data_IF_623816534623
#
_entry.id   IF_623816534623
#
_cell.length_a   1.000
_cell.length_b   1.000
_cell.length_c   1.000
_cell.angle_alpha   90.00
_cell.angle_beta   90.00
_cell.angle_gamma   90.00
#
_symmetry.space_group_name_H-M   'P 1'
#
loop_
_entity.id
_entity.type
_entity.pdbx_description
1 polymer ?
#
# COMPACT_ATOMS: atom_id res chain seq x y z
N UNK A 1 3.08 -0.51 28.33
CA UNK A 1 2.81 -1.92 28.34
C UNK A 1 2.05 -2.50 26.88
N UNK A 2 2.60 -3.57 25.95
CA UNK A 2 1.95 -3.75 24.42
C UNK A 2 1.48 -5.39 24.18
N UNK A 3 1.25 -5.39 23.37
CA UNK A 3 0.28 -6.79 23.01
C UNK A 3 0.54 -7.36 21.51
N UNK A 4 1.10 -8.03 21.41
CA UNK A 4 1.38 -9.06 20.39
C UNK A 4 0.26 -10.45 20.56
N UNK A 5 -0.59 -10.03 19.11
CA UNK A 5 -1.54 -10.56 18.77
C UNK A 5 -1.60 -11.35 17.73
N UNK A 6 -1.67 -13.10 17.31
CA UNK A 6 -1.68 -14.13 16.56
C UNK A 6 -3.29 -14.16 16.25
N UNK A 7 -3.90 -14.04 14.97
CA UNK A 7 -4.93 -14.35 14.31
C UNK A 7 -4.92 -15.30 13.32
N UNK A 8 -5.88 -16.00 13.07
CA UNK A 8 -5.97 -16.86 11.82
C UNK A 8 -7.28 -16.10 11.37
N UNK A 9 -6.85 -16.27 10.01
CA UNK A 9 -8.24 -15.58 9.00
C UNK A 9 -8.33 -16.91 7.88
N UNK A 10 -9.53 -17.22 8.18
CA UNK A 10 -9.86 -17.96 6.27
C UNK A 10 -9.68 -17.30 5.31
N UNK A 11 -9.45 -17.90 4.06
CA UNK A 11 -9.33 -17.15 2.88
C UNK A 11 -10.62 -17.57 2.11
N UNK A 12 -11.17 -18.65 2.24
CA UNK A 12 -12.30 -19.49 1.87
C UNK A 12 -13.74 -19.06 2.30
N UNK A 13 -13.83 -18.89 3.82
CA UNK A 13 -14.91 -18.16 4.32
C UNK A 13 -14.82 -17.36 5.47
N UNK A 14 -15.85 -16.82 6.10
CA UNK A 14 -16.03 -15.46 6.87
C UNK A 14 -15.70 -15.74 7.75
N UNK A 15 -14.67 -16.49 8.79
CA UNK A 15 -13.71 -16.61 9.58
C UNK A 15 -12.71 -16.48 10.05
N UNK A 16 -12.60 -15.77 11.43
CA UNK A 16 -11.08 -15.17 12.01
C UNK A 16 -11.21 -15.92 13.81
N UNK A 17 -10.42 -16.12 14.34
CA UNK A 17 -10.01 -16.67 15.41
C UNK A 17 -8.60 -15.74 16.22
N UNK A 18 -8.47 -15.61 17.17
CA UNK A 18 -7.42 -15.01 17.77
C UNK A 18 -6.36 -16.57 18.07
N UNK A 19 -5.47 -16.87 17.80
CA UNK A 19 -4.85 -18.33 18.16
C UNK A 19 -4.00 -17.76 19.51
N UNK A 20 -3.22 -16.73 19.53
CA UNK A 20 -2.42 -16.50 21.04
C UNK A 20 -2.17 -15.17 21.09
N UNK A 21 -1.99 -14.85 22.12
CA UNK A 21 -1.33 -13.23 22.56
C UNK A 21 -0.17 -13.48 23.33
N UNK A 22 0.31 -12.29 23.86
CA UNK A 22 1.24 -12.16 24.49
C UNK A 22 1.21 -10.65 25.28
N UNK A 23 1.64 -10.06 26.51
CA UNK A 23 2.01 -9.50 26.75
C UNK A 23 3.71 -9.41 27.10
N UNK A 24 3.87 -8.21 26.30
CA UNK A 24 5.05 -7.66 25.84
C UNK A 24 5.77 -6.30 26.44
N UNK A 25 6.85 -5.96 26.79
CA UNK A 25 7.35 -4.81 27.03
C UNK A 25 8.27 -4.30 25.54
N UNK A 26 8.76 -5.66 25.79
CA UNK A 26 9.76 -4.99 24.08
C UNK A 26 10.11 -7.02 23.63
N UNK A 27 10.45 -6.97 22.16
CA UNK A 27 10.63 -8.11 21.93
C UNK A 27 11.71 -7.88 20.48
N UNK A 28 12.54 -8.56 20.35
CA UNK A 28 13.65 -8.90 19.37
C UNK A 28 12.85 -9.57 18.57
N UNK A 29 13.35 -9.18 16.84
CA UNK A 29 13.24 -10.18 16.00
C UNK A 29 13.04 -11.34 15.70
N UNK A 30 14.11 -12.08 16.78
CA UNK A 30 14.36 -13.37 17.07
C UNK A 30 13.50 -13.65 17.75
N UNK A 31 13.09 -13.13 18.65
CA UNK A 31 12.13 -13.90 20.11
C UNK A 31 10.65 -13.92 19.37
N UNK A 32 10.06 -12.80 18.26
CA UNK A 32 8.85 -12.88 17.54
C UNK A 32 8.85 -13.67 16.34
N UNK A 33 9.56 -14.15 15.56
CA UNK A 33 10.15 -15.59 14.91
C UNK A 33 9.81 -16.66 15.72
N UNK A 34 10.44 -17.05 16.78
CA UNK A 34 10.53 -17.93 17.50
C UNK A 34 8.48 -18.30 18.13
N UNK A 35 7.84 -17.07 18.57
CA UNK A 35 6.41 -17.37 18.73
C UNK A 35 5.65 -17.53 17.64
N UNK A 36 5.69 -16.90 16.27
CA UNK A 36 5.41 -16.98 14.86
C UNK A 36 5.12 -18.73 14.75
N UNK A 37 6.51 -19.08 14.68
CA UNK A 37 7.27 -20.37 14.74
C UNK A 37 6.30 -21.72 15.42
N UNK A 38 6.25 -21.54 16.81
CA UNK A 38 5.30 -21.89 17.82
C UNK A 38 4.01 -21.85 17.04
N UNK A 39 3.39 -20.93 17.08
CA UNK A 39 2.26 -20.55 16.26
C UNK A 39 1.72 -21.64 15.15
N UNK A 40 2.94 -21.55 14.03
CA UNK A 40 3.17 -22.39 13.22
C UNK A 40 3.04 -23.94 13.22
N UNK A 41 3.58 -24.30 14.30
CA UNK A 41 3.82 -25.74 14.85
C UNK A 41 2.43 -26.15 15.38
N UNK A 42 1.87 -25.39 16.03
CA UNK A 42 0.50 -25.88 16.93
C UNK A 42 -0.84 -26.00 16.00
N UNK A 43 -0.97 -25.28 14.86
CA UNK A 43 -1.98 -25.09 13.88
C UNK A 43 -1.65 -26.06 12.57
N UNK A 44 -0.45 -26.51 12.46
CA UNK A 44 -0.19 -27.77 11.31
C UNK A 44 -1.00 -28.92 11.63
N UNK A 45 -1.52 -29.02 12.74
CA UNK A 45 -2.54 -30.43 13.15
C UNK A 45 -3.59 -30.04 12.10
N UNK A 46 -4.20 -28.93 12.52
CA UNK A 46 -5.78 -28.90 12.11
C UNK A 46 -5.98 -27.71 10.82
N UNK A 47 -4.32 -26.84 10.32
CA UNK A 47 -4.85 -26.14 9.33
C UNK A 47 -3.57 -25.76 8.36
N UNK A 48 -4.11 -25.70 7.18
CA UNK A 48 -3.12 -25.54 6.32
C UNK A 48 -2.78 -23.88 5.89
N UNK A 49 -1.74 -23.15 6.84
CA UNK A 49 -1.00 -21.52 6.83
C UNK A 49 -0.54 -21.01 5.37
N UNK A 50 -1.01 -20.81 4.41
CA UNK A 50 -0.73 -20.31 3.69
C UNK A 50 -0.03 -19.24 3.20
N UNK A 51 -0.04 -18.31 4.42
CA UNK A 51 0.21 -16.81 4.30
C UNK A 51 0.44 -16.72 5.65
N UNK A 52 1.15 -14.95 5.67
CA UNK A 52 1.56 -14.33 6.46
C UNK A 52 1.16 -13.16 6.39
N UNK A 53 0.01 -12.09 7.18
CA UNK A 53 0.01 -10.69 7.23
C UNK A 53 0.62 -9.93 8.22
N UNK A 54 1.87 -8.75 7.90
CA UNK A 54 1.76 -8.05 9.13
C UNK A 54 1.97 -6.38 8.70
N UNK A 55 2.19 -5.91 9.47
CA UNK A 55 2.38 -4.27 9.01
C UNK A 55 3.83 -3.92 8.94
N UNK A 56 4.23 -2.81 8.24
CA UNK A 56 5.46 -2.95 7.81
C UNK A 56 6.75 -2.57 9.05
N UNK A 57 6.14 -2.15 10.02
CA UNK A 57 7.25 -2.28 11.34
C UNK A 57 8.40 -2.88 11.33
N UNK A 58 9.69 -2.49 11.17
CA UNK A 58 11.07 -2.74 11.20
C UNK A 58 11.05 -4.03 12.32
N UNK A 59 10.35 -4.18 12.91
CA UNK A 59 10.45 -5.03 14.50
C UNK A 59 9.54 -6.75 13.38
N UNK A 60 8.74 -6.20 12.85
CA UNK A 60 7.90 -7.11 11.57
C UNK A 60 8.96 -8.00 10.40
N UNK A 61 9.27 -6.62 9.72
CA UNK A 61 10.35 -7.11 8.89
C UNK A 61 11.34 -7.82 9.39
N UNK A 62 11.98 -7.72 10.84
CA UNK A 62 13.13 -7.95 10.84
C UNK A 62 12.61 -9.57 11.80
N UNK A 63 11.25 -10.04 12.19
CA UNK A 63 11.08 -10.93 12.33
C UNK A 63 10.84 -12.10 11.29
N UNK A 64 10.46 -12.05 9.96
CA UNK A 64 10.01 -11.87 8.73
C UNK A 64 11.78 -12.69 8.20
N UNK A 65 12.84 -11.65 8.76
CA UNK A 65 13.93 -12.22 7.96
C UNK A 65 14.60 -13.31 8.63
N UNK A 66 14.32 -13.11 9.89
CA UNK A 66 14.67 -14.23 10.85
C UNK A 66 13.82 -15.82 11.06
N UNK A 67 12.80 -15.72 10.30
CA UNK A 67 12.22 -17.02 9.31
C UNK A 67 12.67 -17.06 8.08
N UNK A 68 13.53 -16.95 7.57
CA UNK A 68 14.37 -16.90 6.19
C UNK A 68 13.75 -15.86 4.92
N UNK A 69 12.90 -15.44 5.20
CA UNK A 69 12.34 -13.98 4.10
C UNK A 69 13.65 -13.06 3.95
N UNK A 70 13.32 -12.69 2.68
CA UNK A 70 14.16 -10.70 2.29
C UNK A 70 13.06 -10.43 2.00
N UNK A 71 12.86 -8.90 2.57
CA UNK A 71 11.85 -8.22 2.37
C UNK A 71 12.89 -6.95 0.70
N UNK A 72 14.15 -7.15 0.62
CA UNK A 72 15.11 -6.45 0.14
C UNK A 72 14.67 -5.93 -1.31
N UNK A 73 14.58 -4.85 -1.50
CA UNK A 73 14.62 -4.87 -3.09
C UNK A 73 14.83 -5.22 -4.13
N UNK A 74 16.65 -5.35 -3.66
CA UNK A 74 17.37 -6.55 -4.69
C UNK A 74 17.41 -8.00 -5.21
N UNK A 75 16.81 -8.56 -3.86
CA UNK A 75 16.66 -9.93 -3.48
C UNK A 75 15.54 -10.12 -2.78
N UNK A 76 14.53 -9.91 -3.58
CA UNK A 76 12.94 -10.15 -2.81
C UNK A 76 13.16 -11.60 -2.54
N UNK A 77 12.83 -12.16 -1.78
CA UNK A 77 12.23 -13.55 -1.15
C UNK A 77 11.11 -13.30 -0.35
N UNK A 78 9.58 -13.14 -0.86
CA UNK A 78 8.71 -12.90 -0.42
C UNK A 78 7.92 -14.19 0.79
N UNK A 79 8.80 -15.16 1.15
CA UNK A 79 8.32 -16.45 1.55
C UNK A 79 9.25 -17.18 2.42
N UNK A 80 8.53 -17.73 3.28
CA UNK A 80 9.82 -18.97 3.83
C UNK A 80 8.97 -20.10 4.36
N UNK A 81 9.88 -21.21 4.37
CA UNK A 81 9.31 -22.69 4.74
C UNK A 81 8.79 -22.67 5.61
N UNK A 82 7.43 -23.51 5.48
CA UNK A 82 6.25 -23.90 6.92
C UNK A 82 7.32 -25.23 7.91
N UNK A 83 7.50 -24.60 9.10
CA UNK A 83 8.74 -25.97 9.88
C UNK A 83 8.14 -27.24 10.03
N UNK A 84 6.96 -28.37 9.83
CA UNK A 84 7.03 -29.16 9.16
C UNK A 84 6.90 -29.39 8.19
N UNK A 85 6.05 -28.82 7.36
CA UNK A 85 5.69 -29.70 5.90
C UNK A 85 6.47 -29.73 4.55
N UNK A 86 7.39 -28.31 4.87
CA UNK A 86 8.26 -27.76 4.30
C UNK A 86 7.41 -26.70 3.04
N UNK A 87 6.00 -26.67 2.99
CA UNK A 87 5.50 -25.86 1.90
C UNK A 87 5.60 -24.38 2.18
N UNK A 88 5.89 -23.43 1.12
CA UNK A 88 6.02 -22.02 1.12
C UNK A 88 4.45 -21.31 1.92
N UNK A 89 4.89 -20.59 2.83
CA UNK A 89 3.97 -19.78 3.66
C UNK A 89 4.53 -18.03 3.30
N UNK A 90 3.35 -17.29 2.29
CA UNK A 90 3.97 -16.32 1.45
C UNK A 90 3.91 -14.82 2.64
N UNK A 91 4.54 -13.90 2.41
CA UNK A 91 4.40 -13.04 2.98
C UNK A 91 3.53 -11.90 2.63
N UNK A 92 2.64 -11.49 3.16
CA UNK A 92 1.90 -9.90 3.07
C UNK A 92 1.93 -8.81 3.98
N UNK A 93 2.58 -7.87 3.14
CA UNK A 93 2.23 -6.79 4.23
C UNK A 93 1.09 -5.96 3.83
N UNK A 94 0.62 -5.28 4.96
CA UNK A 94 -0.90 -5.25 4.98
C UNK A 94 -1.05 -3.53 3.72
N UNK A 95 -1.76 -3.59 3.16
CA UNK A 95 -2.17 -3.08 2.39
C UNK A 95 -2.83 -1.51 2.30
N UNK A 96 -3.46 -1.44 3.59
CA UNK A 96 -3.65 -0.58 4.02
C UNK A 96 -2.59 0.62 4.73
N UNK A 97 -1.61 -0.46 5.68
CA UNK A 97 -0.09 -0.10 5.82
C UNK A 97 0.75 1.03 5.09
N UNK A 98 0.70 -0.02 3.85
CA UNK A 98 1.56 0.47 2.82
C UNK A 98 0.88 1.49 2.14
N UNK A 99 -0.19 1.76 1.82
CA UNK A 99 -0.84 3.21 1.52
C UNK A 99 -0.45 4.39 2.72
N UNK A 100 -0.80 3.74 3.42
CA UNK A 100 -0.29 5.72 4.54
C UNK A 100 1.27 5.76 4.16
N UNK A 101 2.20 4.81 3.89
CA UNK A 101 3.71 4.72 4.15
C UNK A 101 3.64 5.70 2.32
N UNK A 102 3.07 5.42 2.05
CA UNK A 102 3.12 5.78 0.27
C UNK A 102 2.89 7.29 0.26
N UNK A 103 1.67 7.29 0.78
CA UNK A 103 1.15 9.22 1.16
C UNK A 103 2.09 10.17 2.07
N UNK A 104 2.39 9.78 3.44
CA UNK A 104 3.55 10.00 3.98
C UNK A 104 4.49 10.40 3.32
N UNK A 105 5.43 8.88 2.53
CA UNK A 105 6.91 9.58 1.72
C UNK A 105 6.34 10.71 0.49
N UNK A 106 5.17 10.68 0.01
CA UNK A 106 4.78 11.69 -0.82
C UNK A 106 4.80 13.20 -0.46
N UNK A 107 3.93 13.17 0.54
CA UNK A 107 3.76 14.66 1.20
C UNK A 107 5.02 14.88 1.88
N UNK A 108 5.71 14.24 2.76
CA UNK A 108 7.13 14.57 3.29
C UNK A 108 8.27 14.87 2.63
N UNK A 109 8.42 13.80 1.05
CA UNK A 109 9.15 14.53 0.04
C UNK A 109 8.85 15.80 -0.84
N UNK A 110 7.47 15.91 -0.88
CA UNK A 110 7.08 17.17 -1.80
C UNK A 110 7.40 16.74 -3.35
N UNK A 111 8.79 16.32 -3.65
CA UNK A 111 8.99 15.59 -4.83
C UNK A 111 9.70 14.32 -5.53
N UNK A 112 8.81 13.36 -6.34
CA UNK A 112 9.00 12.18 -6.63
C UNK A 112 9.41 12.70 -8.07
N UNK A 113 10.11 11.52 -8.40
CA UNK A 113 10.51 11.56 -9.94
C UNK A 113 9.74 9.87 -10.84
N UNK A 114 9.61 10.11 -11.54
CA UNK A 114 9.22 8.53 -12.61
C UNK A 114 10.34 7.97 -12.58
N UNK A 115 10.48 7.33 -13.57
CA UNK A 115 11.79 6.32 -14.26
C UNK A 115 12.07 7.31 -15.69
N UNK A 116 11.16 8.16 -16.06
CA UNK A 116 11.56 8.89 -17.00
C UNK A 116 12.13 10.05 -16.82
N UNK A 117 12.46 10.75 -15.52
CA UNK A 117 12.15 11.75 -15.25
C UNK A 117 11.33 13.00 -15.14
N UNK A 118 10.25 12.04 -15.38
CA UNK A 118 8.91 12.96 -14.98
C UNK A 118 8.32 13.54 -13.70
N UNK A 119 8.15 14.69 -13.40
CA UNK A 119 8.54 15.08 -12.11
C UNK A 119 6.91 14.65 -11.71
N UNK A 120 6.71 14.42 -10.06
CA UNK A 120 5.61 14.28 -9.33
C UNK A 120 5.47 14.97 -8.24
N UNK A 121 4.79 16.24 -8.06
CA UNK A 121 4.78 16.80 -7.36
C UNK A 121 3.81 17.36 -6.45
N UNK A 122 3.91 17.04 -4.90
CA UNK A 122 2.49 17.57 -3.79
C UNK A 122 2.10 19.17 -4.11
N UNK A 123 2.61 19.61 -4.19
CA UNK A 123 2.43 21.17 -5.05
C UNK A 123 0.50 21.14 -5.37
N UNK A 124 0.42 20.34 -6.37
CA UNK A 124 -0.65 20.27 -7.10
C UNK A 124 -1.62 19.87 -6.21
N UNK A 125 -1.37 18.56 -5.21
CA UNK A 125 -2.45 18.66 -4.56
C UNK A 125 -2.87 19.62 -3.67
N UNK A 126 -1.71 20.44 -3.31
CA UNK A 126 -1.80 21.70 -2.45
C UNK A 126 -2.67 22.67 -3.22
N UNK A 127 -2.29 23.04 -4.18
CA UNK A 127 -2.98 23.93 -5.38
C UNK A 127 -4.61 23.62 -5.19
N UNK A 128 -4.57 22.48 -5.95
CA UNK A 128 -5.87 21.62 -5.80
C UNK A 128 -7.03 22.24 -4.36
N UNK A 129 -6.47 21.82 -3.32
CA UNK A 129 -7.59 22.07 -2.17
C UNK A 129 -7.37 23.42 -1.86
N UNK A 130 -6.44 24.22 -2.25
CA UNK A 130 -6.24 25.79 -2.29
C UNK A 130 -7.89 26.24 -3.56
N UNK A 131 -7.84 26.01 -4.82
CA UNK A 131 -8.49 26.24 -5.61
C UNK A 131 -10.06 26.01 -5.37
N UNK A 132 -10.01 24.61 -4.51
CA UNK A 132 -11.94 23.82 -3.73
C UNK A 132 -12.29 25.09 -3.00
N UNK A 133 -11.26 25.46 -2.29
CA UNK A 133 -11.41 26.27 -1.04
C UNK A 133 -11.79 28.01 -1.60
N UNK A 134 -11.29 28.11 -2.72
CA UNK A 134 -11.68 29.95 -2.89
C UNK A 134 -12.70 29.91 -3.65
N UNK A 135 -12.74 28.84 -4.63
CA UNK A 135 -14.10 28.86 -5.38
C UNK A 135 -15.68 28.37 -4.95
N UNK A 136 -15.47 27.75 -3.69
CA UNK A 136 -16.39 27.11 -3.10
C UNK A 136 -16.90 25.94 -3.96
N UNK A 137 -16.03 25.24 -5.01
CA UNK A 137 -16.86 24.41 -5.49
C UNK A 137 -15.55 23.17 -5.65
N UNK A 138 -16.17 21.95 -5.56
CA UNK A 138 -15.53 21.08 -5.06
C UNK A 138 -15.35 19.68 -5.77
N UNK A 139 -14.53 19.66 -7.30
CA UNK A 139 -14.15 18.96 -8.24
C UNK A 139 -13.06 17.59 -8.06
N UNK A 140 -12.43 17.51 -6.76
CA UNK A 140 -11.67 16.33 -6.00
C UNK A 140 -13.24 16.34 -4.75
N UNK A 141 -13.91 15.32 -4.98
CA UNK A 141 -15.61 15.23 -4.49
C UNK A 141 -14.81 15.18 -2.81
N UNK A 142 -13.79 14.34 -2.18
CA UNK A 142 -13.50 13.93 -0.19
C UNK A 142 -12.46 14.76 -0.21
N UNK A 143 -11.33 15.62 -0.88
CA UNK A 143 -10.25 16.03 -0.50
C UNK A 143 -9.92 17.47 -0.03
N UNK A 144 -9.75 18.09 1.18
CA UNK A 144 -9.92 18.87 1.94
C UNK A 144 -8.76 19.29 2.34
N UNK A 145 -8.56 21.02 3.84
CA UNK A 145 -7.68 20.61 4.26
C UNK A 145 -6.77 19.78 5.60
N UNK A 146 -7.49 19.06 5.86
CA UNK A 146 -7.47 17.92 6.87
C UNK A 146 -6.47 16.81 6.01
N UNK A 147 -6.81 16.59 4.73
CA UNK A 147 -5.88 16.17 4.31
C UNK A 147 -4.41 16.23 3.83
N UNK A 148 -4.36 17.87 3.87
CA UNK A 148 -3.09 18.34 3.66
C UNK A 148 -2.12 18.11 5.39
N UNK A 149 -3.30 18.67 6.21
CA UNK A 149 -2.87 18.73 8.02
C UNK A 149 -2.70 16.69 8.20
N UNK A 150 -2.28 16.08 7.57
CA UNK A 150 -2.38 14.89 7.69
C UNK A 150 -1.28 14.14 8.62
N UNK A 151 -0.32 15.23 8.98
CA UNK A 151 0.64 14.57 10.53
C UNK A 151 -0.30 14.15 11.61
N UNK A 152 -1.16 15.05 11.88
CA UNK A 152 -2.13 14.70 13.30
C UNK A 152 -2.86 13.56 13.09
N UNK A 153 -3.14 13.00 11.75
CA UNK A 153 -4.00 12.08 11.37
C UNK A 153 -2.85 10.81 11.04
N UNK A 154 -1.67 10.57 11.10
CA UNK A 154 -0.71 9.78 10.15
C UNK A 154 -1.46 8.46 10.21
N UNK A 155 -2.13 8.19 10.51
CA UNK A 155 -2.47 6.58 11.11
C UNK A 155 -3.83 6.35 9.94
N UNK A 156 -4.20 7.31 9.96
CA UNK A 156 -5.85 7.31 8.81
C UNK A 156 -5.72 6.69 7.74
N UNK A 157 -6.23 5.81 7.36
CA UNK A 157 -6.04 4.85 6.03
C UNK A 157 -7.44 6.10 5.07
N UNK A 158 -7.80 6.34 5.32
CA UNK A 158 -9.65 6.99 4.56
C UNK A 158 -8.62 8.02 4.37
N UNK A 159 -7.87 9.25 5.03
CA UNK A 159 -7.30 10.16 4.20
C UNK A 159 -6.22 9.65 3.29
N UNK A 160 -5.63 8.94 3.51
CA UNK A 160 -4.59 8.57 2.14
C UNK A 160 -4.92 8.10 1.04
N UNK A 161 -5.68 7.13 1.26
CA UNK A 161 -7.10 6.56 0.03
C UNK A 161 -7.62 7.91 -0.69
N UNK A 162 -7.99 8.62 0.32
CA UNK A 162 -8.69 10.21 -0.69
C UNK A 162 -8.22 10.73 -1.29
N UNK A 163 -6.72 10.94 -0.66
CA UNK A 163 -5.37 11.61 -1.56
C UNK A 163 -4.86 11.16 -2.76
N UNK A 164 -4.83 9.54 -2.87
CA UNK A 164 -4.52 8.75 -3.96
C UNK A 164 -5.17 7.85 -4.64
N UNK A 165 -6.21 9.24 -4.82
CA UNK A 165 -7.83 8.39 -5.80
C UNK A 165 -7.50 8.82 -7.43
N UNK A 166 -8.64 8.17 -7.95
CA UNK A 166 -8.74 8.97 -9.22
C UNK A 166 -9.42 9.73 -9.52
N UNK A 167 -10.59 10.42 -8.45
CA UNK A 167 -11.28 11.43 -8.47
C UNK A 167 -10.26 12.89 -8.08
N UNK A 168 -9.49 12.67 -7.19
CA UNK A 168 -8.24 13.90 -7.34
C UNK A 168 -7.40 14.08 -8.77
N UNK A 169 -7.11 12.77 -9.33
CA UNK A 169 -6.42 12.81 -10.99
C UNK A 169 -7.15 13.36 -11.73
N UNK A 170 -8.29 12.55 -11.82
CA UNK A 170 -9.07 13.30 -12.73
C UNK A 170 -9.61 15.17 -12.52
N UNK A 171 -9.65 15.27 -11.51
CA UNK A 171 -9.86 16.98 -10.59
C UNK A 171 -8.08 17.93 -11.26
N UNK A 172 -7.12 17.27 -11.20
CA UNK A 172 -5.75 17.42 -11.54
C UNK A 172 -5.57 17.93 -13.30
N UNK A 173 -6.64 16.53 -13.80
CA UNK A 173 -6.94 16.96 -15.27
C UNK A 173 -7.45 17.66 -15.64
N UNK A 174 -8.57 18.08 -14.93
CA UNK A 174 -9.57 19.01 -15.37
C UNK A 174 -9.11 20.31 -15.49
N UNK A 175 -8.63 20.88 -13.85
CA UNK A 175 -7.71 21.63 -14.41
C UNK A 175 -7.22 22.68 -15.20
N UNK A 176 -6.31 21.20 -15.30
CA UNK A 176 -4.82 21.63 -16.18
C UNK A 176 -5.28 21.55 -17.86
N UNK A 177 -6.32 20.96 -18.31
CA UNK A 177 -6.88 20.50 -19.51
C UNK A 177 -8.24 21.46 -20.02
N UNK A 178 -9.33 21.00 -19.03
CA UNK A 178 -10.28 22.09 -19.49
C UNK A 178 -10.26 23.42 -19.14
N UNK A 179 -10.08 23.69 -17.74
CA UNK A 179 -9.88 24.89 -17.52
C UNK A 179 -8.78 25.73 -17.82
N UNK A 180 -7.60 25.47 -18.53
CA UNK A 180 -6.60 25.53 -18.91
C UNK A 180 -5.64 26.43 -17.66
N UNK A 181 -5.71 26.25 -16.34
CA UNK A 181 -4.97 26.92 -15.56
C UNK A 181 -3.78 26.63 -15.41
N UNK A 182 -2.91 27.56 -15.20
CA UNK A 182 -0.99 27.42 -15.05
C UNK A 182 -0.70 26.90 -14.44
N UNK A 183 -1.48 27.02 -13.37
CA UNK A 183 -0.91 26.17 -11.76
C UNK A 183 -0.57 24.61 -11.85
N UNK A 184 -1.67 24.82 -12.29
CA UNK A 184 -1.93 22.98 -13.16
C UNK A 184 -1.04 22.53 -14.00
N UNK A 185 -0.30 23.20 -14.66
CA UNK A 185 0.14 22.88 -16.28
C UNK A 185 1.63 22.04 -15.64
N UNK A 186 1.42 20.39 -16.19
CA UNK A 186 2.70 19.81 -16.22
C UNK A 186 2.31 18.49 -14.84
N UNK A 187 1.26 18.93 -14.46
CA UNK A 187 0.19 17.89 -13.38
C UNK A 187 0.16 16.56 -14.06
N UNK A 188 0.73 16.13 -14.99
CA UNK A 188 0.01 14.76 -16.10
C UNK A 188 0.28 13.54 -15.09
N UNK A 189 1.52 13.67 -14.73
CA UNK A 189 2.85 12.48 -13.67
C UNK A 189 2.25 12.32 -12.64
N UNK A 190 1.91 13.60 -11.61
CA UNK A 190 1.14 13.40 -10.57
C UNK A 190 -0.28 12.58 -10.38
N UNK A 191 -0.74 13.60 -11.44
CA UNK A 191 -2.47 12.30 -11.56
C UNK A 191 -1.92 11.14 -11.93
N UNK A 192 -1.04 10.85 -12.83
CA UNK A 192 -0.98 9.35 -13.05
C UNK A 192 -0.10 8.27 -11.98
N UNK A 193 -0.02 9.29 -11.18
CA UNK A 193 0.67 8.05 -9.57
C UNK A 193 -0.61 8.27 -8.92
N UNK A 194 -1.56 9.15 -8.47
CA UNK A 194 -2.53 9.06 -8.19
C UNK A 194 -3.65 7.85 -8.40
N UNK A 195 -3.74 7.39 -9.92
CA UNK A 195 -4.00 6.68 -10.38
C UNK A 195 -3.68 5.74 -10.55
N UNK A 196 -2.29 5.68 -10.69
CA UNK A 196 -1.97 4.00 -10.42
C UNK A 196 -1.71 3.70 -8.92
N UNK A 197 -1.62 4.27 -7.76
CA UNK A 197 -1.32 3.96 -6.40
C UNK A 197 -2.66 3.59 -6.07
N UNK A 198 -3.94 4.37 -6.51
CA UNK A 198 -5.44 3.74 -6.64
C UNK A 198 -5.69 2.42 -7.11
N UNK A 199 -5.13 1.85 -8.38
CA UNK A 199 -5.57 0.66 -8.68
C UNK A 199 -4.84 -0.29 -8.39
N UNK A 200 -3.14 -0.12 -7.78
CA UNK A 200 -2.74 -0.96 -7.10
C UNK A 200 -3.60 -1.32 -5.50
N UNK A 201 -3.72 -0.21 -4.87
CA UNK A 201 -4.95 -0.71 -3.61
C UNK A 201 -6.04 -0.77 -3.63
N UNK A 202 -6.73 -0.94 -4.95
CA UNK A 202 -7.83 -1.53 -5.27
C UNK A 202 -8.01 -3.39 -5.70
N UNK A 203 -6.99 -3.50 -6.48
CA UNK A 203 -6.55 -4.53 -6.47
C UNK A 203 -6.51 -5.65 -5.60
N UNK A 204 -5.81 -4.69 -4.53
CA UNK A 204 -5.14 -5.25 -2.89
C UNK A 204 -6.31 -5.51 -2.06
N UNK A 205 -7.19 -5.15 -2.66
CA UNK A 205 -8.34 -4.62 -1.83
C UNK A 205 -10.05 -5.28 -2.27
N UNK A 206 -10.09 -5.92 -3.09
CA UNK A 206 -10.95 -6.52 -4.52
C UNK A 206 -11.84 -7.33 -3.29
N UNK A 207 -13.27 -7.27 -3.57
CA UNK A 207 -14.31 -8.11 -2.60
C UNK A 207 -15.70 -8.09 -3.54
N UNK A 208 -15.40 -7.88 -4.70
CA UNK A 208 -16.27 -8.20 -5.12
C UNK A 208 -16.57 -8.44 -6.94
N UNK A 209 -16.91 -9.45 -7.04
CA UNK A 209 -16.88 -9.52 -8.94
C UNK A 209 -17.16 -9.11 -9.69
N UNK A 210 -18.28 -8.62 -9.51
CA UNK A 210 -19.14 -7.78 -10.05
C UNK A 210 -18.96 -5.78 -10.00
N UNK A 211 -17.66 -5.56 -9.42
CA UNK A 211 -17.44 -4.14 -9.57
C UNK A 211 -17.23 -3.33 -10.78
N UNK A 212 -17.72 -2.78 -10.90
CA UNK A 212 -17.52 -1.32 -12.56
C UNK A 212 -16.11 -1.67 -12.74
N UNK A 213 -15.54 -1.41 -11.21
CA UNK A 213 -13.81 -1.07 -11.62
C UNK A 213 -13.07 -2.78 -11.79
N UNK A 214 -12.63 -2.55 -13.14
CA UNK A 214 -11.99 -3.76 -13.31
C UNK A 214 -10.85 -4.44 -12.39
N UNK A 215 -10.60 -3.14 -11.92
CA UNK A 215 -9.13 -3.08 -10.73
C UNK A 215 -9.43 -3.54 -9.70
N UNK A 216 -11.22 -3.56 -8.90
CA UNK A 216 -11.28 -3.71 -8.06
C UNK A 216 -12.13 -5.56 -7.43
N UNK A 217 -11.90 -5.92 -9.06
CA UNK A 217 -12.57 -7.39 -9.03
C UNK A 217 -11.62 -8.04 -8.57
N UNK A 218 -11.92 -9.55 -8.15
CA UNK A 218 -11.61 -10.45 -7.58
C UNK A 218 -10.72 -11.51 -8.75
N UNK A 219 -9.50 -12.19 -8.46
CA UNK A 219 -9.37 -12.96 -9.06
C UNK A 219 -9.64 -14.47 -9.34
N UNK A 220 -9.60 -14.36 -10.77
CA UNK A 220 -10.27 -15.30 -11.19
C UNK A 220 -9.59 -16.24 -12.34
N UNK A 221 -9.90 -17.12 -12.92
CA UNK A 221 -9.19 -17.83 -13.62
C UNK A 221 -9.11 -17.59 -15.05
N UNK A 222 -10.14 -16.56 -15.82
CA UNK A 222 -10.10 -15.53 -16.66
C UNK A 222 -9.21 -14.34 -16.96
N UNK A 223 -9.03 -13.64 -15.64
CA UNK A 223 -8.09 -12.91 -15.25
C UNK A 223 -6.87 -12.65 -15.01
N UNK A 224 -6.58 -13.72 -14.54
CA UNK A 224 -5.38 -14.04 -13.76
C UNK A 224 -4.52 -13.77 -14.41
N UNK A 225 -4.30 -14.04 -16.08
CA UNK A 225 -3.22 -13.40 -17.14
C UNK A 225 -2.89 -11.99 -16.63
N UNK A 226 -3.78 -11.00 -17.19
CA UNK A 226 -4.24 -10.04 -17.26
C UNK A 226 -3.52 -9.41 -15.69
N UNK A 227 -4.32 -10.12 -14.46
CA UNK A 227 -3.66 -9.47 -13.29
C UNK A 227 -2.50 -9.55 -13.02
N UNK A 228 -1.83 -10.70 -13.53
CA UNK A 228 -0.22 -11.00 -13.35
C UNK A 228 0.44 -9.43 -14.38
N UNK A 229 0.02 -9.50 -15.61
CA UNK A 229 0.60 -8.38 -16.24
C UNK A 229 1.09 -6.85 -15.43
N UNK A 230 -0.36 -6.71 -15.29
CA UNK A 230 -0.65 -5.53 -14.23
C UNK A 230 0.38 -5.32 -13.70
N UNK A 231 0.56 -6.53 -12.32
CA UNK A 231 1.39 -6.24 -10.86
C UNK A 231 2.42 -6.45 -12.24
N UNK A 232 3.15 -6.61 -12.58
CA UNK A 232 4.31 -6.63 -13.16
C UNK A 232 4.75 -5.02 -13.68
N UNK A 233 3.75 -4.58 -13.99
CA UNK A 233 4.22 -3.24 -14.68
C UNK A 233 3.74 -2.30 -13.41
N UNK A 234 2.93 -2.59 -12.31
CA UNK A 234 3.02 -2.47 -11.15
C UNK A 234 4.18 -1.89 -9.98
N UNK A 235 4.62 -3.22 -10.23
CA UNK A 235 6.19 -3.22 -9.71
C UNK A 235 7.22 -1.99 -10.27
N UNK A 236 7.44 -2.54 -11.92
CA UNK A 236 8.11 -1.96 -12.38
C UNK A 236 8.17 -0.74 -12.35
N UNK A 237 6.97 0.47 -12.49
CA UNK A 237 6.66 1.52 -12.24
C UNK A 237 7.43 2.82 -10.76
N UNK A 238 6.99 1.30 -9.76
CA UNK A 238 6.99 1.47 -8.23
C UNK A 238 8.74 0.85 -8.09
N UNK A 239 9.93 0.26 -8.86
CA UNK A 239 11.05 0.45 -9.14
C UNK A 239 11.74 1.66 -9.19
N UNK A 240 11.22 2.20 -10.40
CA UNK A 240 11.61 3.29 -10.99
C UNK A 240 10.64 4.78 -10.17
N UNK A 241 10.35 4.84 -9.27
CA UNK A 241 10.53 5.93 -8.55
C UNK A 241 11.72 6.34 -7.44
N UNK A 242 12.17 7.33 -7.95
CA UNK A 242 13.36 8.12 -6.94
C UNK A 242 12.65 9.48 -6.33
N UNK A 243 13.09 9.72 -5.25
CA UNK A 243 13.66 10.65 -4.05
C UNK A 243 14.73 11.60 -4.76
N UNK A 244 14.83 12.67 -4.47
CA UNK A 244 15.69 13.99 -3.98
C UNK A 244 15.38 14.91 -5.51
N UNK A 245 16.49 15.88 -6.07
CA UNK A 245 16.59 16.22 -7.33
C UNK A 245 17.30 15.24 -7.90
N UNK A 246 16.98 15.47 -9.55
CA UNK A 246 17.36 15.06 -10.43
C UNK A 246 19.00 14.68 -10.61
N UNK A 247 19.43 13.54 -10.78
CA UNK A 247 21.43 13.90 -10.76
C UNK A 247 21.04 15.51 -12.01
N UNK A 248 21.99 16.29 -11.59
CA UNK A 248 22.11 17.23 -12.75
C UNK A 248 22.47 16.88 -13.71
N UNK A 249 22.43 16.73 -15.07
CA UNK A 249 22.53 16.91 -16.29
C UNK A 249 23.98 16.31 -16.73
#
# INVERSE_FOLDING_TARGET
>A
MHWCLYMVTCINEHFKIPVAYYFIHALSGAERANLLKQCLLVLHEANDIVSVTVDGAASNISMLNNMGANLSTDNLVPYFYHPISKHCIFILLDACHMLKLIRNAFASKKMLWDKNGELINWAFIVALVQLQETEELHAGTKIRRRHLNWQKEKMKVSLAAQVLSTSVANALKFCAEDLSLSTFAGCGDTANFCIRINNMFDLLNSRNRFCKNKFAQYLTRKNYDDICKQVDNYCNYLKGLKDGQLPDT
#
